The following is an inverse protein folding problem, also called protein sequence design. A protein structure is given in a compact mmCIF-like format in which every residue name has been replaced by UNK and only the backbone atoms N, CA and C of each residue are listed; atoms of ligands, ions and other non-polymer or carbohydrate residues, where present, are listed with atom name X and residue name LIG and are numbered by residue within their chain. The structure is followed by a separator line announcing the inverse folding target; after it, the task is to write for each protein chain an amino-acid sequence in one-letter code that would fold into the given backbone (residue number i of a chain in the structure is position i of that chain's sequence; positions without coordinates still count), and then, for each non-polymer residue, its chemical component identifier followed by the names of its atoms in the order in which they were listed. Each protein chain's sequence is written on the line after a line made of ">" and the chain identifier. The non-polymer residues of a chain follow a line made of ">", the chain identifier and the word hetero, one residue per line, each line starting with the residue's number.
data_IF_627558763783
#
_entry.id   IF_627558763783
#
_cell.length_a   1.000
_cell.length_b   1.000
_cell.length_c   1.000
_cell.angle_alpha   90.00
_cell.angle_beta   90.00
_cell.angle_gamma   90.00
#
_symmetry.space_group_name_H-M   'P 1'
#
loop_
_entity.id
_entity.type
_entity.pdbx_description
1 polymer ?
#
# COMPACT_ATOMS: atom_id res chain seq x y z
N UNK A 1 10.17 -7.86 18.19
CA UNK A 1 9.80 -6.29 17.03
C UNK A 1 8.21 -6.66 16.51
N UNK A 2 7.42 -5.29 16.69
CA UNK A 2 6.37 -4.95 15.53
C UNK A 2 6.22 -4.32 14.52
N UNK A 3 5.94 -3.88 13.53
CA UNK A 3 5.83 -3.72 12.39
C UNK A 3 4.72 -2.84 12.10
N UNK A 4 4.27 -2.06 11.41
CA UNK A 4 2.97 -1.66 10.66
C UNK A 4 2.95 -2.34 9.33
N UNK A 5 1.92 -1.45 8.44
CA UNK A 5 2.53 -1.86 6.87
C UNK A 5 3.51 -1.25 6.44
N UNK A 6 4.35 -1.90 5.61
CA UNK A 6 5.99 -1.86 5.14
C UNK A 6 5.87 -1.26 3.73
N UNK A 7 6.87 -0.55 3.58
CA UNK A 7 7.14 -0.18 1.96
C UNK A 7 8.40 -0.10 1.91
N UNK A 8 8.60 -0.04 1.25
CA UNK A 8 10.54 -0.18 0.63
C UNK A 8 10.68 -1.17 -1.02
N UNK A 9 11.42 -1.25 -1.23
CA UNK A 9 12.30 -1.71 -2.23
C UNK A 9 11.91 -3.31 -2.47
N UNK A 10 10.95 -3.70 -3.45
CA UNK A 10 10.62 -5.32 -3.40
C UNK A 10 9.46 -5.63 -2.77
N UNK A 11 8.76 -4.99 -1.71
CA UNK A 11 7.74 -4.61 -1.45
C UNK A 11 6.67 -5.14 -1.95
N UNK A 12 5.84 -5.96 -2.49
CA UNK A 12 4.63 -6.25 -3.46
C UNK A 12 3.15 -6.39 -3.05
N UNK A 13 2.81 -5.67 -2.11
CA UNK A 13 1.80 -5.48 -1.36
C UNK A 13 1.36 -4.36 -0.60
N UNK A 14 -0.01 -4.43 -0.23
CA UNK A 14 -0.25 -3.32 0.67
C UNK A 14 -0.62 -1.90 -0.45
N UNK A 15 -1.70 -1.08 0.61
CA UNK A 15 -2.11 0.14 -0.73
C UNK A 15 -1.35 0.84 -1.83
N UNK A 16 -0.35 0.86 -1.02
CA UNK A 16 1.00 1.39 -1.75
C UNK A 16 1.02 1.16 -3.02
N UNK A 17 1.42 -0.32 -2.92
CA UNK A 17 1.92 -0.91 -4.12
C UNK A 17 0.14 -1.03 -4.99
N UNK A 18 -0.94 -1.36 -4.08
CA UNK A 18 -2.52 -1.07 -5.07
C UNK A 18 -2.27 0.29 -6.25
N UNK A 19 -1.91 0.91 -5.54
CA UNK A 19 -2.04 3.23 -5.74
C UNK A 19 -1.08 2.92 -7.04
N UNK A 20 0.29 1.98 -6.65
CA UNK A 20 1.71 2.01 -7.69
C UNK A 20 1.02 1.61 -9.28
N UNK A 21 0.64 0.43 -8.99
CA UNK A 21 0.39 -0.67 -10.03
C UNK A 21 -1.14 -0.68 -10.56
N UNK A 22 -1.95 0.24 -10.05
CA UNK A 22 -4.03 0.08 -10.15
C UNK A 22 -4.32 -1.37 -10.79
N UNK A 23 -3.33 -2.07 -11.15
CA UNK A 23 -3.74 -3.81 -11.39
C UNK A 23 -3.89 -4.42 -10.36
N UNK A 24 -5.27 -5.03 -10.06
CA UNK A 24 -5.60 -6.07 -9.37
C UNK A 24 -4.60 -7.02 -9.54
N UNK A 25 -4.20 -8.15 -8.68
CA UNK A 25 -3.04 -8.94 -8.59
C UNK A 25 -4.09 -10.09 -8.80
N UNK A 26 -5.47 -10.09 -8.33
CA UNK A 26 -6.24 -11.18 -8.23
C UNK A 26 -8.13 -10.77 -8.52
N UNK A 27 -8.34 -11.77 -9.50
CA UNK A 27 -9.53 -11.34 -10.39
C UNK A 27 -10.95 -12.48 -9.35
N UNK A 28 -12.15 -11.98 -9.32
CA UNK A 28 -13.18 -13.00 -9.24
C UNK A 28 -13.11 -13.76 -10.31
N UNK A 29 -14.14 -14.67 -10.42
CA UNK A 29 -14.34 -15.57 -12.14
C UNK A 29 -15.40 -14.70 -12.11
N UNK A 30 -16.26 -13.78 -12.01
CA UNK A 30 -17.44 -13.04 -12.39
C UNK A 30 -16.56 -11.76 -13.15
N UNK A 31 -16.05 -10.83 -12.50
CA UNK A 31 -14.99 -9.57 -12.49
C UNK A 31 -14.14 -10.35 -13.49
N UNK A 32 -13.55 -11.16 -13.76
CA UNK A 32 -12.66 -11.62 -14.65
C UNK A 32 -13.43 -11.83 -16.19
N UNK A 33 -14.72 -12.62 -15.72
CA UNK A 33 -15.76 -12.80 -17.09
C UNK A 33 -15.54 -11.26 -17.70
N UNK A 34 -16.16 -10.48 -17.03
CA UNK A 34 -16.87 -8.90 -17.22
C UNK A 34 -15.45 -8.10 -18.08
N UNK A 35 -14.23 -8.22 -17.49
CA UNK A 35 -13.32 -7.65 -18.11
C UNK A 35 -12.61 -8.01 -19.15
N UNK A 36 -12.62 -9.36 -19.22
CA UNK A 36 -12.00 -10.37 -20.55
C UNK A 36 -12.88 -9.82 -21.71
N UNK A 37 -14.07 -9.77 -21.65
CA UNK A 37 -14.96 -9.49 -22.79
C UNK A 37 -14.82 -8.22 -23.83
N UNK A 38 -14.66 -7.20 -22.15
CA UNK A 38 -14.28 -5.76 -22.58
C UNK A 38 -12.56 -5.70 -23.35
N UNK A 39 -11.94 -6.97 -23.05
CA UNK A 39 -10.33 -6.48 -23.51
C UNK A 39 -9.68 -7.96 -23.69
N UNK A 40 -9.08 -8.08 -24.90
CA UNK A 40 -8.48 -9.60 -24.98
C UNK A 40 -7.18 -9.31 -23.77
N UNK A 41 -6.35 -8.33 -23.29
CA UNK A 41 -5.54 -7.88 -22.92
C UNK A 41 -5.28 -8.77 -21.47
N UNK A 42 -7.08 -8.69 -20.73
CA UNK A 42 -7.49 -8.83 -19.43
C UNK A 42 -7.11 -10.64 -19.74
N UNK A 43 -7.38 -11.01 -20.94
CA UNK A 43 -7.58 -12.61 -21.38
C UNK A 43 -6.23 -13.27 -21.44
N UNK A 44 -5.40 -12.33 -21.33
CA UNK A 44 -4.03 -13.18 -21.95
C UNK A 44 -3.02 -12.70 -20.89
N UNK A 45 -3.73 -11.55 -19.62
CA UNK A 45 -2.99 -11.03 -18.07
C UNK A 45 -2.96 -12.32 -16.79
N UNK A 46 -4.28 -13.17 -17.08
CA UNK A 46 -4.75 -13.50 -15.58
C UNK A 46 -5.06 -14.86 -16.19
N UNK A 47 -4.79 -15.86 -14.85
CA UNK A 47 -4.53 -17.28 -15.35
C UNK A 47 -5.76 -18.23 -14.10
N UNK A 48 -6.08 -18.94 -14.25
CA UNK A 48 -7.28 -19.30 -13.58
C UNK A 48 -6.25 -20.08 -12.25
N UNK A 49 -6.59 -19.95 -11.13
CA UNK A 49 -5.06 -20.67 -10.03
C UNK A 49 -6.48 -21.37 -8.80
N UNK A 50 -5.36 -22.68 -8.40
CA UNK A 50 -6.60 -23.69 -7.94
C UNK A 50 -7.01 -22.78 -6.54
N UNK A 51 -7.28 -21.72 -6.34
CA UNK A 51 -7.94 -20.96 -5.12
C UNK A 51 -9.31 -20.38 -5.94
N UNK A 52 -9.55 -20.35 -7.31
CA UNK A 52 -10.92 -20.62 -7.83
C UNK A 52 -10.97 -18.50 -8.28
N UNK A 53 -9.73 -17.90 -8.35
CA UNK A 53 -9.25 -16.90 -8.82
C UNK A 53 -8.62 -16.74 -10.09
N UNK A 54 -8.69 -15.93 -10.57
CA UNK A 54 -7.78 -15.53 -12.03
C UNK A 54 -6.94 -14.93 -11.16
N UNK A 55 -5.63 -14.85 -11.34
CA UNK A 55 -4.08 -14.69 -10.95
C UNK A 55 -3.33 -14.15 -11.86
N UNK A 56 -2.94 -12.62 -11.86
CA UNK A 56 -1.90 -11.98 -12.67
C UNK A 56 -0.58 -13.34 -12.92
N UNK A 57 -0.74 -13.36 -14.61
CA UNK A 57 0.30 -14.51 -14.77
C UNK A 57 1.90 -13.17 -15.24
N UNK A 58 2.09 -11.62 -15.35
CA UNK A 58 3.00 -11.37 -15.73
C UNK A 58 3.55 -11.35 -17.18
N UNK A 59 2.52 -11.79 -18.08
CA UNK A 59 3.32 -12.14 -19.47
C UNK A 59 2.54 -10.91 -20.44
N UNK A 60 1.85 -10.13 -20.07
CA UNK A 60 1.34 -8.53 -20.80
C UNK A 60 2.06 -7.74 -19.98
N UNK A 61 2.45 -6.64 -20.91
CA UNK A 61 2.70 -5.61 -20.79
C UNK A 61 2.18 -4.70 -19.64
N UNK A 62 2.65 -4.70 -18.22
CA UNK A 62 2.34 -3.96 -17.45
C UNK A 62 1.97 -2.44 -17.57
N UNK A 63 2.38 -1.73 -18.55
CA UNK A 63 2.27 -0.44 -18.66
C UNK A 63 0.97 -0.42 -19.24
N UNK A 64 0.82 -0.98 -20.17
CA UNK A 64 -0.77 -1.69 -20.98
C UNK A 64 -1.90 -1.69 -20.20
N UNK A 65 -1.54 -2.68 -19.11
CA UNK A 65 -2.13 -3.07 -17.91
C UNK A 65 -2.76 -2.10 -16.98
N UNK A 66 -1.97 -2.05 -16.96
CA UNK A 66 -1.73 -0.47 -16.18
C UNK A 66 -2.96 0.58 -16.85
N UNK A 67 -2.46 0.80 -17.82
CA UNK A 67 -3.63 2.21 -18.51
C UNK A 67 -4.98 1.55 -18.61
N UNK A 68 -5.43 0.33 -19.44
CA UNK A 68 -6.56 -0.50 -18.90
C UNK A 68 -7.75 -0.08 -17.56
N UNK A 69 -6.63 -0.61 -16.74
CA UNK A 69 -6.97 -0.69 -15.32
C UNK A 69 -7.39 1.14 -14.87
N UNK A 70 -6.24 1.65 -15.03
CA UNK A 70 -7.00 3.18 -14.98
C UNK A 70 -8.03 4.38 -15.61
N UNK A 71 -8.27 2.99 -16.75
CA UNK A 71 -9.39 3.78 -17.62
C UNK A 71 -10.47 3.29 -17.44
N UNK A 72 -10.86 2.03 -16.46
CA UNK A 72 -11.90 1.67 -16.05
C UNK A 72 -12.62 1.87 -14.54
N UNK A 73 -13.46 1.23 -13.98
CA UNK A 73 -13.78 1.83 -12.59
C UNK A 73 -14.04 1.19 -11.62
N UNK A 74 -13.46 -0.43 -12.26
CA UNK A 74 -12.81 -1.18 -11.47
C UNK A 74 -11.47 -1.29 -11.53
N UNK A 75 -10.31 -1.06 -10.34
CA UNK A 75 -8.77 -1.26 -10.93
C UNK A 75 -8.50 -1.61 -9.22
N UNK A 76 -7.25 -2.08 -8.59
CA UNK A 76 -6.62 -2.04 -7.46
C UNK A 76 -7.54 -1.48 -6.30
N UNK A 77 -7.33 -0.08 -6.74
CA UNK A 77 -8.18 0.88 -5.14
C UNK A 77 -9.51 0.26 -4.87
N UNK A 78 -9.95 -0.21 -5.84
CA UNK A 78 -11.60 -1.00 -5.50
C UNK A 78 -11.69 -1.99 -3.85
N UNK A 79 -10.05 -2.07 -3.96
CA UNK A 79 -10.68 -2.86 -2.29
C UNK A 79 -10.08 -2.41 -0.81
N UNK A 80 -9.74 -1.41 -1.40
CA UNK A 80 -9.78 -0.60 -0.03
C UNK A 80 -10.78 0.49 0.38
N UNK A 81 -10.69 0.79 1.34
CA UNK A 81 -11.84 1.75 1.72
C UNK A 81 -10.73 3.26 1.88
N UNK A 82 -11.31 3.92 1.56
CA UNK A 82 -10.50 5.19 1.44
C UNK A 82 -10.82 6.28 3.18
N UNK A 83 -11.64 5.88 3.76
CA UNK A 83 -11.46 6.32 5.13
C UNK A 83 -10.64 5.17 6.30
N UNK A 84 -9.55 3.97 5.73
CA UNK A 84 -9.50 3.47 6.48
C UNK A 84 -7.86 3.99 6.41
N UNK A 85 -7.72 3.98 8.10
CA UNK A 85 -6.38 4.46 8.45
C UNK A 85 -4.87 3.43 9.00
N UNK A 86 -3.72 3.72 8.38
CA UNK A 86 -2.51 3.01 8.13
C UNK A 86 -1.98 3.56 8.63
N UNK A 87 -0.81 2.65 9.19
CA UNK A 87 0.50 3.46 9.73
C UNK A 87 1.74 2.28 8.90
N UNK A 88 2.33 3.43 8.00
CA UNK A 88 3.27 2.98 6.97
C UNK A 88 5.26 2.85 7.29
N UNK A 89 5.72 2.01 7.79
CA UNK A 89 6.72 2.02 8.13
C UNK A 89 7.96 1.72 6.95
N UNK A 90 8.97 2.13 6.65
CA UNK A 90 10.17 2.68 5.61
C UNK A 90 11.23 1.46 5.56
N UNK A 91 11.17 0.69 5.31
CA UNK A 91 12.12 -0.43 5.25
C UNK A 91 13.59 0.28 4.96
N UNK A 92 13.71 0.73 4.26
CA UNK A 92 14.97 1.58 4.55
C UNK A 92 15.66 2.32 5.47
N UNK A 93 14.59 2.32 6.80
CA UNK A 93 15.07 2.88 8.11
C UNK A 93 15.36 1.68 9.08
N UNK A 94 14.86 0.11 8.15
CA UNK A 94 14.81 -1.12 9.30
C UNK A 94 16.07 -1.29 10.08
N UNK A 95 17.41 -1.51 9.13
CA UNK A 95 18.47 -1.31 10.09
C UNK A 95 19.17 -0.49 10.98
N UNK A 96 19.38 0.84 10.60
CA UNK A 96 19.38 1.77 11.88
C UNK A 96 18.60 1.73 12.91
N UNK A 97 17.35 1.28 12.62
CA UNK A 97 16.45 2.12 14.06
C UNK A 97 16.48 0.34 14.93
N UNK A 98 17.01 -0.64 14.20
CA UNK A 98 16.82 -2.12 15.04
C UNK A 98 18.56 -1.92 15.56
N UNK A 99 19.82 -1.26 15.27
CA UNK A 99 20.82 -1.13 16.14
C UNK A 99 20.83 0.17 17.01
N UNK A 100 20.00 1.02 16.77
CA UNK A 100 19.68 2.15 17.67
C UNK A 100 18.64 1.28 19.23
N UNK A 101 18.25 0.28 18.59
CA UNK A 101 17.18 -0.23 19.94
C UNK A 101 18.17 -1.83 20.71
N UNK A 102 19.22 -2.38 19.71
CA UNK A 102 19.63 -3.17 20.66
C UNK A 102 20.59 -2.30 21.47
N UNK A 103 21.85 -0.88 20.72
CA UNK A 103 22.30 -0.03 21.70
C UNK A 103 21.99 0.27 23.14
N UNK A 104 20.46 0.58 23.19
CA UNK A 104 19.90 1.16 24.18
C UNK A 104 18.99 -0.17 25.17
N UNK A 105 19.23 -1.23 24.62
CA UNK A 105 18.78 -2.11 25.15
C UNK A 105 17.23 -2.78 25.09
N UNK A 106 16.59 -2.02 24.55
CA UNK A 106 15.19 -2.33 24.42
C UNK A 106 14.67 -3.82 23.85
N UNK A 107 14.24 -4.33 24.80
CA UNK A 107 13.36 -5.59 24.76
C UNK A 107 12.24 -5.53 23.67
N UNK A 108 11.43 -4.67 23.57
CA UNK A 108 9.95 -4.23 22.68
C UNK A 108 10.03 -3.51 21.94
N UNK A 109 10.03 -3.30 21.10
CA UNK A 109 10.12 -2.16 20.33
C UNK A 109 8.36 -2.29 18.92
N UNK A 110 7.96 -1.31 19.05
CA UNK A 110 7.14 -1.10 18.18
C UNK A 110 7.97 0.08 16.96
N UNK A 111 7.43 0.13 15.22
CA UNK A 111 7.72 1.08 14.91
C UNK A 111 6.84 1.51 14.13
N UNK A 112 6.30 2.41 15.14
CA UNK A 112 4.97 3.17 14.69
C UNK A 112 5.00 4.57 13.72
N UNK A 113 4.76 4.67 13.16
CA UNK A 113 4.25 5.85 12.37
C UNK A 113 2.93 6.42 12.41
N UNK A 114 2.43 7.94 12.80
CA UNK A 114 1.27 8.58 12.52
C UNK A 114 0.21 7.90 11.53
N UNK A 115 -1.24 7.37 11.96
CA UNK A 115 -2.36 7.08 11.27
C UNK A 115 -2.22 8.28 9.93
N UNK A 116 -2.33 7.68 8.96
CA UNK A 116 -2.74 8.16 7.48
C UNK A 116 -4.11 7.63 7.00
N UNK A 117 -4.92 8.04 6.57
CA UNK A 117 -5.69 7.19 5.48
C UNK A 117 -5.49 7.06 4.69
N UNK A 118 -6.39 6.04 3.83
CA UNK A 118 -6.05 5.83 2.15
C UNK A 118 -6.39 7.13 1.33
N UNK A 119 -7.52 7.88 2.22
CA UNK A 119 -7.62 9.12 0.57
C UNK A 119 -6.37 10.24 1.32
N UNK A 120 -5.99 10.51 2.43
CA UNK A 120 -4.69 11.35 2.23
C UNK A 120 -3.65 10.90 1.68
N UNK A 121 -3.57 9.68 1.93
CA UNK A 121 -2.28 8.64 1.03
C UNK A 121 -2.36 9.06 -0.46
N UNK A 122 -3.96 8.76 -0.68
CA UNK A 122 -4.25 8.84 -2.52
C UNK A 122 -4.25 10.44 -2.84
N UNK A 123 -4.50 11.46 -2.35
CA UNK A 123 -4.09 12.48 -2.33
C UNK A 123 -2.95 13.10 -2.47
N UNK A 124 -2.01 12.47 -1.11
CA UNK A 124 -0.38 12.98 -1.50
C UNK A 124 0.15 12.97 -2.30
N UNK A 125 -0.07 11.82 -3.06
CA UNK A 125 0.86 11.10 -4.27
C UNK A 125 0.30 11.69 -5.30
N UNK A 126 -0.71 11.44 -5.44
CA UNK A 126 -1.73 11.96 -6.77
C UNK A 126 -1.78 13.56 -7.21
N UNK A 127 -2.16 14.08 -5.98
CA UNK A 127 -2.22 15.45 -6.36
C UNK A 127 -4.04 15.60 -6.43
N UNK A 128 -4.52 14.36 -6.47
CA UNK A 128 -6.03 14.39 -6.91
C UNK A 128 -7.18 14.27 -5.34
N UNK A 129 -7.96 14.83 -5.13
CA UNK A 129 -9.03 14.52 -4.51
C UNK A 129 -10.49 13.68 -4.49
N UNK A 130 -10.46 13.22 -5.89
CA UNK A 130 -11.24 12.87 -6.46
C UNK A 130 -12.16 11.24 -5.74
N UNK A 131 -11.08 10.46 -5.20
CA UNK A 131 -10.97 8.95 -5.02
C UNK A 131 -11.80 8.88 -3.73
N UNK A 132 -13.33 8.17 -3.94
CA UNK A 132 -14.14 8.02 -2.79
C UNK A 132 -14.29 7.05 -3.11
N UNK A 133 -13.99 5.64 -2.23
CA UNK A 133 -14.28 4.17 -2.35
C UNK A 133 -14.25 3.70 -0.60
N UNK A 134 -15.60 3.51 -0.62
CA UNK A 134 -16.22 3.28 0.53
C UNK A 134 -16.80 1.45 0.52
N UNK A 135 -16.40 0.98 1.70
CA UNK A 135 -16.77 -0.23 1.37
C UNK A 135 -17.85 -0.93 2.10
N UNK A 136 -18.72 -1.82 2.54
CA UNK A 136 -19.72 -2.09 3.40
C UNK A 136 -19.49 -2.56 4.56
N UNK A 137 -18.31 -2.86 4.82
CA UNK A 137 -17.69 -3.50 6.14
C UNK A 137 -16.98 -1.91 6.76
N UNK A 138 -17.17 -1.92 8.63
CA UNK A 138 -16.30 -0.43 8.72
C UNK A 138 -14.74 -0.87 7.96
N UNK A 139 -14.13 0.69 8.05
CA UNK A 139 -12.62 0.93 7.83
C UNK A 139 -11.92 0.19 8.87
N UNK A 140 -10.98 -0.41 8.75
CA UNK A 140 -9.50 0.27 9.30
C UNK A 140 -9.38 0.69 9.78
N UNK A 141 -8.86 0.93 11.01
CA UNK A 141 -8.13 2.07 12.13
C UNK A 141 -7.40 1.73 12.78
N UNK A 142 -6.03 1.55 12.37
CA UNK A 142 -5.07 1.69 13.48
C UNK A 142 -4.31 2.21 13.65
N UNK A 143 -3.85 2.72 15.09
CA UNK A 143 -3.32 3.74 15.67
C UNK A 143 -2.20 2.80 16.68
N UNK A 144 -1.42 2.16 16.04
CA UNK A 144 -0.50 1.42 17.21
C UNK A 144 0.84 2.59 17.96
N UNK A 145 1.21 2.63 18.67
CA UNK A 145 1.80 3.73 19.79
C UNK A 145 3.46 2.92 19.76
N UNK A 146 4.38 3.91 19.78
CA UNK A 146 5.92 3.21 20.18
C UNK A 146 6.37 3.89 21.16
N UNK A 147 6.52 3.42 22.57
CA UNK A 147 7.10 3.94 23.81
C UNK A 147 8.83 4.93 23.49
N UNK A 148 9.01 4.52 22.46
CA UNK A 148 10.58 4.35 22.06
C UNK A 148 10.74 5.01 20.95
N UNK A 149 9.77 6.15 20.85
CA UNK A 149 9.55 7.00 19.53
C UNK A 149 10.94 8.34 19.40
N UNK A 150 10.88 8.40 20.51
CA UNK A 150 12.43 9.48 21.05
C UNK A 150 13.72 8.80 20.75
N UNK A 151 14.01 7.65 21.05
CA UNK A 151 15.20 6.92 20.71
C UNK A 151 15.49 6.83 19.11
N UNK A 152 14.42 6.60 18.14
CA UNK A 152 14.39 6.41 17.05
C UNK A 152 13.95 7.97 16.32
N UNK A 153 14.44 9.07 17.23
CA UNK A 153 13.93 10.13 15.99
C UNK A 153 12.87 10.98 15.90
N UNK A 154 11.98 10.14 16.42
CA UNK A 154 10.45 11.10 16.55
C UNK A 154 10.21 11.46 17.82
N UNK A 155 8.15 11.76 18.04
CA UNK A 155 8.20 12.97 19.28
C UNK A 155 6.92 12.02 19.45
N UNK A 156 6.72 12.01 21.35
CA UNK A 156 5.55 11.54 21.58
C UNK A 156 5.21 9.98 21.27
N UNK A 157 4.06 9.88 20.84
CA UNK A 157 4.22 8.00 20.43
C UNK A 157 4.56 7.75 19.20
N UNK A 158 4.96 8.73 18.27
CA UNK A 158 5.01 7.97 16.77
C UNK A 158 7.02 8.52 16.43
N UNK A 159 7.32 7.69 15.47
CA UNK A 159 8.67 7.62 14.34
C UNK A 159 8.84 9.33 14.58
N UNK A 160 7.88 9.52 13.27
CA UNK A 160 7.75 11.32 12.31
C UNK A 160 6.31 11.81 12.81
N UNK A 161 6.40 12.99 12.23
CA UNK A 161 5.02 13.46 12.00
C UNK A 161 4.18 13.24 10.88
N UNK A 162 3.09 13.45 10.77
CA UNK A 162 1.81 12.98 9.60
C UNK A 162 2.61 13.36 8.28
N UNK A 163 2.93 14.98 8.52
CA UNK A 163 3.65 15.53 7.19
C UNK A 163 4.99 14.56 7.06
N UNK A 164 5.84 14.68 7.61
CA UNK A 164 6.85 13.83 7.68
C UNK A 164 6.59 12.40 6.84
N UNK A 165 6.03 11.48 7.21
CA UNK A 165 4.88 10.29 6.71
C UNK A 165 4.68 10.40 5.24
N UNK A 166 3.53 11.74 4.94
CA UNK A 166 3.00 11.89 3.72
C UNK A 166 4.03 11.89 2.90
N UNK A 167 5.12 12.88 3.11
CA UNK A 167 6.26 12.98 2.21
C UNK A 167 7.22 12.25 1.91
N UNK A 168 7.77 11.45 2.68
CA UNK A 168 8.38 10.00 2.59
C UNK A 168 7.41 8.96 1.44
N UNK A 169 6.56 8.54 1.65
CA UNK A 169 5.68 7.79 1.50
C UNK A 169 5.72 8.98 -0.24
N UNK A 170 5.36 9.77 -0.61
CA UNK A 170 5.06 10.24 -2.08
C UNK A 170 6.76 10.10 -2.40
N UNK A 171 7.52 10.81 -1.96
CA UNK A 171 9.20 11.01 -2.17
C UNK A 171 9.48 9.47 -2.89
N UNK A 172 8.77 8.40 -1.95
CA UNK A 172 9.07 7.03 -2.27
C UNK A 172 8.57 6.52 -3.63
N UNK A 173 7.30 6.82 -3.61
CA UNK A 173 6.36 6.32 -4.64
C UNK A 173 6.50 7.28 -5.99
N UNK A 174 7.08 8.46 -6.28
CA UNK A 174 7.80 8.82 -6.99
C UNK A 174 9.28 7.99 -7.92
N UNK A 175 10.29 7.99 -6.59
CA UNK A 175 10.86 7.05 -6.92
C UNK A 175 10.92 5.55 -7.47
N UNK A 176 9.94 5.08 -7.25
CA UNK A 176 9.65 3.56 -7.44
C UNK A 176 9.77 3.28 -9.04
N UNK A 177 10.53 2.04 -9.30
CA UNK A 177 10.89 1.63 -10.55
C UNK A 177 10.43 0.16 -10.09
N UNK A 178 9.52 -0.23 -11.42
CA UNK A 178 9.09 -1.65 -11.60
C UNK A 178 10.30 -2.53 -11.60
#
# INVERSE_FOLDING_TARGET
>A
MRLPALYGAGIRKNFLFDLHTITPAMLRPDKYSELAAKSPLVKSAYTLADNGFYKLNGTVDPAALRAFFAANDFNALAFTDARSRYQFYNLGRLWSDMEAACAADVKLLHLCTPPVSAAEVYTAVTGKTDWHNELPKPPFDYDLRSRHAALLGGSGDYLCTKQQELYDITRFMRSWRD
#
